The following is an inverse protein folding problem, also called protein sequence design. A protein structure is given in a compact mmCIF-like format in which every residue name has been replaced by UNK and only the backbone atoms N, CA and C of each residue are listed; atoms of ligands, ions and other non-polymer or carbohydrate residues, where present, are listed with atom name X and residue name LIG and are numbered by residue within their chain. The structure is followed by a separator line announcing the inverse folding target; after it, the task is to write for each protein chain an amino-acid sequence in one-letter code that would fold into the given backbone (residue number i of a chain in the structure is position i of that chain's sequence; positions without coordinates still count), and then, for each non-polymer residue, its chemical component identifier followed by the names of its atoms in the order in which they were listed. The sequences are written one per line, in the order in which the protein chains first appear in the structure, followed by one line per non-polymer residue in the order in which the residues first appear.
data_IF_050581112895
#
_entry.id   IF_050581112895
#
_cell.length_a   1.000
_cell.length_b   1.000
_cell.length_c   1.000
_cell.angle_alpha   90.00
_cell.angle_beta   90.00
_cell.angle_gamma   90.00
#
_symmetry.space_group_name_H-M   'P 1'
#
loop_
_entity.id
_entity.type
_entity.pdbx_description
1 polymer ?
#
# COMPACT_ATOMS: atom_id res chain seq x y z
N UNK A 1 11.59 -16.35 -19.37
CA UNK A 1 10.84 -15.31 -19.57
C UNK A 1 11.36 -13.60 -19.44
N UNK A 2 11.08 -13.08 -19.69
CA UNK A 2 11.07 -11.30 -19.81
C UNK A 2 10.89 -10.80 -18.47
N UNK A 3 11.71 -10.11 -17.92
CA UNK A 3 11.82 -9.20 -16.90
C UNK A 3 12.52 -8.49 -16.58
N UNK A 4 12.07 -7.62 -15.81
CA UNK A 4 12.76 -6.18 -15.47
C UNK A 4 13.56 -6.60 -14.38
N UNK A 5 15.13 -6.21 -14.48
CA UNK A 5 15.64 -6.80 -13.14
C UNK A 5 16.23 -6.22 -12.95
N UNK A 6 16.74 -5.20 -11.36
CA UNK A 6 17.53 -4.95 -10.89
C UNK A 6 18.92 -5.45 -11.17
N UNK A 7 19.84 -5.01 -11.80
CA UNK A 7 21.04 -5.72 -11.73
C UNK A 7 22.65 -5.05 -11.15
N UNK A 8 21.69 -3.38 -10.63
CA UNK A 8 23.21 -3.20 -10.02
C UNK A 8 21.95 -1.67 -9.01
N UNK A 9 22.37 -1.10 -7.91
CA UNK A 9 21.71 -0.24 -7.37
C UNK A 9 21.77 0.74 -8.02
N UNK A 10 20.39 1.26 -8.77
CA UNK A 10 19.90 2.47 -9.71
C UNK A 10 19.62 1.58 -11.08
N UNK A 11 19.68 0.57 -11.01
CA UNK A 11 19.89 0.19 -12.66
C UNK A 11 19.09 -0.98 -13.09
N UNK A 12 18.03 -0.96 -13.68
CA UNK A 12 16.71 -1.69 -13.66
C UNK A 12 16.93 -2.04 -15.95
N UNK A 13 17.57 -3.38 -16.03
CA UNK A 13 17.64 -3.67 -17.11
C UNK A 13 16.36 -5.21 -17.83
N UNK A 14 15.47 -4.38 -19.06
CA UNK A 14 15.16 -5.53 -19.46
C UNK A 14 15.81 -6.79 -19.71
N UNK A 15 15.90 -7.95 -19.55
CA UNK A 15 16.40 -9.18 -19.36
C UNK A 15 15.46 -10.71 -19.72
N UNK A 16 16.16 -12.03 -20.31
CA UNK A 16 15.60 -12.74 -20.22
C UNK A 16 16.22 -12.97 -18.57
N UNK A 17 15.20 -13.89 -17.99
CA UNK A 17 15.77 -14.89 -16.72
C UNK A 17 14.80 -16.27 -16.88
N UNK A 18 15.31 -17.41 -15.95
CA UNK A 18 14.66 -18.72 -15.99
C UNK A 18 13.03 -18.65 -15.17
N UNK A 19 12.26 -19.23 -15.86
CA UNK A 19 10.60 -19.01 -15.50
C UNK A 19 10.92 -20.30 -14.21
N UNK A 20 10.37 -19.59 -12.94
CA UNK A 20 10.62 -20.14 -11.89
C UNK A 20 9.88 -21.43 -11.84
N UNK A 21 10.50 -22.37 -11.03
CA UNK A 21 9.76 -23.88 -11.21
C UNK A 21 8.61 -23.83 -10.15
N UNK A 22 7.62 -24.75 -10.68
CA UNK A 22 6.20 -24.71 -9.72
C UNK A 22 6.94 -25.75 -8.48
N UNK A 23 6.26 -25.60 -7.54
CA UNK A 23 6.55 -26.32 -6.25
C UNK A 23 5.33 -27.21 -5.78
N UNK A 24 5.34 -28.03 -5.03
CA UNK A 24 4.00 -29.00 -4.87
C UNK A 24 2.80 -27.47 -4.56
N UNK A 25 3.14 -26.99 -3.20
CA UNK A 25 2.15 -25.96 -3.10
C UNK A 25 2.19 -24.86 -3.30
N UNK A 26 3.16 -24.60 -4.90
CA UNK A 26 3.01 -23.48 -5.45
C UNK A 26 2.07 -23.33 -6.66
N UNK A 27 1.67 -22.04 -7.13
CA UNK A 27 1.02 -21.61 -7.91
C UNK A 27 2.27 -20.68 -8.62
N UNK A 28 1.79 -20.73 -10.16
CA UNK A 28 2.82 -20.01 -11.15
C UNK A 28 1.86 -19.02 -11.55
N UNK A 29 2.10 -18.22 -11.60
CA UNK A 29 1.02 -16.87 -12.26
C UNK A 29 1.44 -16.30 -13.27
N UNK A 30 0.61 -15.99 -14.06
CA UNK A 30 1.36 -15.36 -15.97
C UNK A 30 0.62 -13.77 -14.90
N UNK A 31 1.90 -12.91 -14.72
CA UNK A 31 1.17 -11.49 -14.42
C UNK A 31 0.81 -10.72 -15.43
N UNK A 32 -0.39 -9.88 -15.39
CA UNK A 32 -1.38 -8.97 -16.42
C UNK A 32 -1.10 -7.72 -15.92
N UNK A 33 -0.83 -7.55 -15.02
CA UNK A 33 -0.38 -6.26 -14.31
C UNK A 33 0.52 -5.91 -12.80
N UNK A 34 0.99 -4.87 -12.91
CA UNK A 34 2.13 -4.70 -11.58
C UNK A 34 2.33 -3.37 -11.27
N UNK A 35 2.08 -3.02 -9.84
CA UNK A 35 1.66 -1.71 -10.17
C UNK A 35 3.37 -1.06 -9.29
N UNK A 36 4.04 -0.07 -9.71
CA UNK A 36 4.80 0.74 -9.10
C UNK A 36 4.92 0.94 -7.35
N UNK A 37 5.12 0.80 -6.68
CA UNK A 37 5.44 0.93 -5.07
C UNK A 37 6.48 1.88 -5.17
N UNK A 38 5.57 3.58 -4.09
CA UNK A 38 7.25 4.07 -3.63
C UNK A 38 8.12 3.03 -3.11
N UNK A 39 8.40 2.20 -2.60
CA UNK A 39 8.44 1.12 -1.64
C UNK A 39 9.93 0.93 -2.86
N UNK A 40 9.55 0.64 -3.44
CA UNK A 40 10.31 0.05 -5.31
C UNK A 40 11.65 1.38 -5.33
N UNK A 41 10.68 2.71 -5.47
CA UNK A 41 10.99 3.87 -5.95
C UNK A 41 12.11 4.10 -5.02
N UNK A 42 12.00 4.21 -3.76
CA UNK A 42 13.05 4.62 -2.35
C UNK A 42 13.85 3.50 -1.90
N UNK A 43 13.72 1.81 -2.67
CA UNK A 43 14.98 1.46 -2.76
C UNK A 43 16.09 0.85 -3.66
N UNK A 44 15.18 1.27 -4.77
CA UNK A 44 15.78 1.70 -6.44
C UNK A 44 17.80 1.76 -5.82
N UNK A 45 17.68 3.16 -5.57
CA UNK A 45 19.22 3.01 -4.74
C UNK A 45 20.24 1.95 -4.26
N UNK A 46 19.45 0.52 -3.58
CA UNK A 46 19.56 0.46 -2.32
C UNK A 46 19.76 0.84 -0.75
N UNK A 47 19.84 2.01 -0.74
CA UNK A 47 19.84 2.49 0.69
C UNK A 47 19.28 1.55 1.22
N UNK A 48 17.61 1.48 1.34
CA UNK A 48 17.25 0.65 2.18
C UNK A 48 17.54 -0.25 2.83
N UNK A 49 18.76 -1.30 2.28
CA UNK A 49 18.99 -2.65 2.27
C UNK A 49 18.24 -3.67 1.88
N UNK A 50 17.07 -3.34 1.03
CA UNK A 50 15.93 -4.00 1.03
C UNK A 50 15.39 -4.70 -0.68
N UNK A 51 16.59 -4.17 -1.56
CA UNK A 51 16.71 -4.44 -2.66
C UNK A 51 18.27 -4.55 -3.09
N UNK A 52 18.85 -5.91 -3.17
CA UNK A 52 19.98 -5.94 -3.31
C UNK A 52 19.85 -6.88 -4.49
N UNK A 53 20.62 -6.11 -5.31
CA UNK A 53 20.74 -6.90 -7.11
C UNK A 53 21.42 -8.15 -6.42
N UNK A 54 21.11 -9.24 -7.51
CA UNK A 54 20.00 -9.32 -8.69
C UNK A 54 18.75 -9.35 -8.14
N UNK A 55 17.83 -8.44 -8.64
CA UNK A 55 15.96 -8.88 -8.21
C UNK A 55 15.38 -8.40 -8.87
N UNK A 56 14.88 -9.39 -8.96
CA UNK A 56 13.15 -8.52 -10.01
C UNK A 56 12.19 -8.20 -8.83
N UNK A 57 11.49 -6.72 -8.76
CA UNK A 57 11.02 -6.37 -8.13
C UNK A 57 9.77 -6.52 -8.33
N UNK A 58 8.38 -5.42 -8.00
CA UNK A 58 7.10 -5.34 -8.26
C UNK A 58 6.43 -6.64 -6.79
N UNK A 59 5.79 -6.02 -6.24
CA UNK A 59 4.74 -6.49 -5.47
C UNK A 59 2.96 -6.47 -5.54
N UNK A 60 2.76 -5.28 -6.21
CA UNK A 60 1.54 -4.63 -6.71
C UNK A 60 0.70 -5.67 -7.80
N UNK A 61 0.67 -7.02 -7.65
CA UNK A 61 0.42 -7.60 -8.74
C UNK A 61 -1.10 -8.61 -8.85
N UNK A 62 -1.59 -8.81 -10.12
CA UNK A 62 -2.53 -9.78 -10.63
C UNK A 62 -2.75 -9.89 -12.12
N UNK A 63 -2.94 -11.55 -12.35
CA UNK A 63 -2.65 -12.13 -13.57
C UNK A 63 -3.46 -13.50 -13.67
N UNK A 64 -3.02 -14.28 -14.22
CA UNK A 64 -3.43 -14.97 -14.46
C UNK A 64 -3.26 -16.93 -14.23
N UNK A 65 -3.50 -18.01 -13.35
CA UNK A 65 -2.95 -18.84 -13.28
C UNK A 65 -2.75 -19.59 -14.21
N UNK A 66 -1.20 -20.03 -14.37
CA UNK A 66 -0.43 -20.50 -15.25
C UNK A 66 -0.41 -22.35 -14.90
N UNK A 67 -0.02 -22.56 -13.58
CA UNK A 67 0.24 -23.46 -13.33
C UNK A 67 0.36 -23.79 -12.10
N UNK A 68 -0.25 -25.09 -11.93
CA UNK A 68 -0.28 -25.19 -9.70
C UNK A 68 0.48 -26.54 -9.71
N UNK A 69 0.79 -26.69 -8.36
CA UNK A 69 1.71 -27.66 -7.40
C UNK A 69 0.85 -28.79 -7.45
N UNK A 70 0.67 -29.95 -6.96
CA UNK A 70 0.33 -31.34 -6.70
C UNK A 70 -0.55 -31.22 -5.66
N UNK A 71 -0.43 -30.17 -4.96
CA UNK A 71 -1.26 -30.17 -3.30
C UNK A 71 -1.87 -28.81 -2.88
N UNK A 72 -2.35 -28.06 -4.49
CA UNK A 72 -2.39 -27.04 -4.27
C UNK A 72 -4.30 -27.02 -4.45
N UNK A 73 -5.12 -26.87 -3.47
CA UNK A 73 -6.19 -26.84 -3.69
C UNK A 73 -7.34 -25.73 -4.07
N UNK A 74 -8.76 -25.49 -4.44
CA UNK A 74 -9.32 -24.45 -4.23
C UNK A 74 -8.84 -23.26 -5.50
N UNK A 75 -7.76 -23.80 -6.22
CA UNK A 75 -7.13 -22.66 -7.53
C UNK A 75 -7.23 -23.53 -8.38
N UNK A 76 -7.36 -23.04 -9.49
CA UNK A 76 -7.86 -23.73 -11.01
C UNK A 76 -6.57 -23.03 -11.92
N UNK A 77 -6.22 -23.44 -12.67
CA UNK A 77 -5.77 -23.13 -13.87
C UNK A 77 -6.80 -21.99 -15.06
N UNK A 78 -6.04 -21.19 -14.88
CA UNK A 78 -6.79 -20.03 -15.77
C UNK A 78 -7.77 -18.83 -15.16
N UNK A 79 -7.81 -19.38 -13.52
CA UNK A 79 -8.25 -18.44 -12.44
C UNK A 79 -7.50 -17.20 -12.37
N UNK A 80 -8.38 -16.41 -12.83
CA UNK A 80 -7.84 -14.70 -12.57
C UNK A 80 -7.63 -14.48 -10.73
N UNK A 81 -6.22 -13.81 -10.72
CA UNK A 81 -6.18 -13.40 -9.05
C UNK A 81 -5.43 -12.30 -8.94
N UNK A 82 -5.48 -11.88 -7.53
CA UNK A 82 -4.24 -10.70 -7.18
C UNK A 82 -3.84 -11.64 -6.29
N UNK A 83 -2.40 -11.32 -6.03
CA UNK A 83 -1.53 -11.53 -5.23
C UNK A 83 -1.21 -10.76 -3.71
N UNK A 84 -0.95 -11.21 -2.45
CA UNK A 84 -0.75 -11.28 -1.58
C UNK A 84 0.90 -11.05 -1.44
N UNK A 85 1.43 -10.18 -1.50
CA UNK A 85 2.82 -9.23 -1.54
C UNK A 85 3.57 -10.16 0.00
N UNK A 86 2.75 -10.55 0.55
CA UNK A 86 3.31 -11.18 2.38
C UNK A 86 3.23 -12.68 2.29
N UNK A 87 4.52 -13.16 2.28
CA UNK A 87 4.87 -14.84 2.26
C UNK A 87 4.73 -14.86 3.71
N UNK A 88 4.14 -15.35 4.35
CA UNK A 88 4.49 -15.92 5.99
C UNK A 88 4.02 -17.56 6.01
N UNK A 89 5.07 -17.60 6.98
CA UNK A 89 5.41 -19.61 7.07
C UNK A 89 4.02 -20.02 7.17
N UNK A 90 2.82 -19.37 7.83
CA UNK A 90 1.64 -20.01 8.24
C UNK A 90 1.48 -20.74 9.44
N UNK A 91 2.65 -21.46 9.76
CA UNK A 91 2.63 -21.85 10.99
C UNK A 91 3.27 -21.37 12.40
N UNK A 92 3.44 -20.09 12.64
CA UNK A 92 3.83 -19.46 13.69
C UNK A 92 2.82 -18.87 14.29
N UNK A 93 2.98 -18.46 16.18
CA UNK A 93 2.26 -17.69 16.71
C UNK A 93 1.41 -16.51 15.72
N UNK A 94 1.62 -15.53 15.24
CA UNK A 94 1.41 -14.51 14.58
C UNK A 94 0.95 -15.16 13.44
N UNK A 95 1.01 -16.11 12.10
CA UNK A 95 0.11 -16.88 11.51
C UNK A 95 -1.10 -17.92 12.13
N UNK A 96 -0.84 -18.06 12.80
CA UNK A 96 -2.17 -19.46 13.63
C UNK A 96 -3.44 -17.97 14.24
N UNK A 97 -2.75 -16.73 14.73
CA UNK A 97 -3.67 -15.56 15.20
C UNK A 97 -3.83 -14.68 14.26
N UNK A 98 -3.60 -15.12 12.39
CA UNK A 98 -4.44 -13.92 11.65
C UNK A 98 -3.38 -12.61 11.48
N UNK A 99 -2.20 -12.98 12.15
CA UNK A 99 -1.03 -12.10 11.95
C UNK A 99 -0.11 -11.78 11.25
N UNK A 100 -0.45 -12.41 9.73
CA UNK A 100 0.63 -13.13 9.10
C UNK A 100 1.56 -12.12 8.71
N UNK A 101 1.34 -10.83 8.67
CA UNK A 101 1.87 -9.56 8.86
C UNK A 101 3.04 -9.24 9.82
N UNK A 102 3.21 -9.97 11.11
CA UNK A 102 4.17 -10.05 12.01
C UNK A 102 5.21 -11.25 12.21
N UNK A 103 4.96 -12.19 10.87
CA UNK A 103 5.52 -13.39 11.09
C UNK A 103 6.94 -13.05 11.01
N UNK A 104 8.16 -13.79 11.85
CA UNK A 104 9.28 -13.56 11.63
C UNK A 104 10.02 -14.42 10.72
N UNK A 105 9.67 -15.53 9.77
CA UNK A 105 9.97 -16.19 8.87
C UNK A 105 9.11 -14.80 8.06
N UNK A 106 8.86 -14.09 7.87
CA UNK A 106 7.55 -13.12 6.37
C UNK A 106 8.80 -12.72 5.45
N UNK A 107 8.54 -13.50 4.12
CA UNK A 107 9.02 -12.60 2.73
C UNK A 107 8.06 -11.99 2.04
N UNK A 108 8.93 -11.24 1.54
CA UNK A 108 8.07 -9.97 0.81
C UNK A 108 8.12 -10.32 -0.82
N UNK A 109 7.39 -10.18 -1.76
CA UNK A 109 7.51 -10.24 -3.13
C UNK A 109 8.44 -8.73 -3.36
N UNK A 110 9.57 -9.15 -4.80
CA UNK A 110 10.52 -8.09 -5.07
C UNK A 110 11.04 -7.55 -3.92
N UNK A 111 11.73 -8.05 -2.69
CA UNK A 111 12.09 -7.86 -1.85
C UNK A 111 13.94 -9.14 -1.92
N UNK A 112 14.92 -8.23 -1.97
CA UNK A 112 16.04 -8.83 -1.40
C UNK A 112 16.80 -7.81 -0.10
N UNK A 113 17.26 -8.67 0.60
CA UNK A 113 18.03 -8.16 2.08
C UNK A 113 18.84 -9.64 2.61
N UNK A 114 19.35 -9.37 4.13
CA UNK A 114 20.78 -10.12 3.79
C UNK A 114 20.23 -11.26 4.37
N UNK A 115 18.70 -11.94 4.45
CA UNK A 115 18.00 -12.79 5.34
C UNK A 115 17.33 -13.90 4.07
N UNK A 116 17.03 -12.61 3.05
CA UNK A 116 16.49 -13.26 1.98
C UNK A 116 16.37 -12.60 0.59
N UNK A 117 16.08 -13.75 -0.42
CA UNK A 117 16.45 -12.71 -1.85
C UNK A 117 14.33 -13.50 -2.39
N UNK A 118 13.68 -12.45 -2.31
CA UNK A 118 12.06 -13.33 -3.24
C UNK A 118 12.16 -12.45 -4.36
N UNK A 119 12.29 -13.07 -5.59
CA UNK A 119 12.25 -12.66 -7.23
C UNK A 119 9.90 -12.06 -6.46
N UNK A 120 9.76 -10.49 -7.42
CA UNK A 120 8.72 -9.90 -7.57
C UNK A 120 7.97 -9.85 -8.61
N UNK A 121 7.27 -9.22 -9.09
CA UNK A 121 6.06 -9.28 -10.31
C UNK A 121 6.33 -8.83 -11.65
N UNK A 122 7.53 -7.66 -11.65
CA UNK A 122 8.04 -7.10 -12.59
C UNK A 122 8.58 -8.09 -13.62
N UNK A 123 7.97 -8.77 -14.14
CA UNK A 123 7.95 -10.24 -15.02
C UNK A 123 7.02 -10.83 -15.60
N UNK A 124 6.92 -11.84 -16.74
CA UNK A 124 5.68 -12.85 -16.89
C UNK A 124 5.69 -13.47 -16.09
N UNK A 125 6.34 -14.49 -15.22
CA UNK A 125 5.83 -15.17 -14.16
C UNK A 125 6.27 -14.73 -13.47
N UNK A 126 5.50 -15.23 -12.48
CA UNK A 126 5.82 -15.57 -11.13
C UNK A 126 5.26 -16.56 -10.56
N UNK A 127 6.10 -17.06 -9.14
CA UNK A 127 6.06 -18.58 -8.30
C UNK A 127 4.89 -17.70 -6.57
N UNK A 128 4.17 -18.31 -6.29
CA UNK A 128 3.87 -18.21 -4.76
C UNK A 128 2.71 -18.91 -4.40
N UNK A 129 2.90 -19.07 -3.04
CA UNK A 129 2.96 -20.06 -2.58
C UNK A 129 0.72 -19.96 -2.67
N UNK A 130 -0.01 -20.95 -2.34
CA UNK A 130 -1.62 -20.52 -2.80
C UNK A 130 -1.88 -20.23 -1.71
N UNK A 131 -1.63 -20.09 -0.11
CA UNK A 131 -2.20 -19.26 0.54
C UNK A 131 -2.10 -17.42 0.43
N UNK A 132 -1.14 -17.11 -0.70
CA UNK A 132 -0.75 -15.64 -1.52
C UNK A 132 -1.80 -15.40 -2.72
N UNK A 133 -2.99 -16.34 -2.92
CA UNK A 133 -3.45 -16.13 -4.04
C UNK A 133 -4.96 -15.89 -3.44
N UNK A 134 -5.42 -14.98 -4.04
CA UNK A 134 -7.17 -14.64 -4.06
C UNK A 134 -7.45 -14.33 -5.69
N UNK A 135 -8.80 -15.39 -5.62
CA UNK A 135 -9.20 -15.44 -7.14
C UNK A 135 -10.46 -13.92 -6.97
N UNK A 136 -10.06 -13.32 -7.98
CA UNK A 136 -10.61 -12.27 -8.12
C UNK A 136 -11.87 -12.18 -9.14
N UNK A 137 -13.24 -11.85 -8.89
CA UNK A 137 -14.18 -11.65 -9.74
C UNK A 137 -14.03 -11.00 -11.55
N UNK A 138 -14.77 -11.67 -12.51
CA UNK A 138 -14.67 -11.08 -13.65
C UNK A 138 -14.59 -9.81 -14.06
N UNK A 139 -15.47 -9.47 -13.04
CA UNK A 139 -16.19 -7.65 -12.90
C UNK A 139 -14.56 -6.89 -12.96
N UNK A 140 -13.66 -7.56 -12.05
CA UNK A 140 -12.77 -6.21 -11.52
C UNK A 140 -11.47 -6.78 -12.91
N UNK A 141 -10.88 -5.41 -13.57
CA UNK A 141 -9.69 -5.63 -14.72
C UNK A 141 -8.36 -5.84 -13.51
N UNK A 142 -7.33 -6.27 -14.70
CA UNK A 142 -6.19 -7.08 -13.60
C UNK A 142 -5.43 -5.18 -12.86
N UNK A 143 -5.48 -4.45 -14.36
CA UNK A 143 -5.33 -2.86 -13.30
C UNK A 143 -5.69 -2.75 -12.01
N UNK A 144 -6.96 -3.06 -12.11
CA UNK A 144 -7.37 -2.55 -10.82
C UNK A 144 -6.95 -3.47 -9.62
N UNK A 145 -7.25 -4.88 -9.60
CA UNK A 145 -6.68 -6.09 -9.10
C UNK A 145 -5.35 -5.91 -8.66
N UNK A 146 -4.14 -5.19 -9.66
CA UNK A 146 -2.78 -4.93 -8.50
C UNK A 146 -2.94 -4.32 -7.71
N UNK A 147 -4.09 -3.22 -7.97
CA UNK A 147 -4.40 -2.03 -6.51
C UNK A 147 -5.07 -2.48 -5.47
N UNK A 148 -5.22 -4.18 -5.36
CA UNK A 148 -6.04 -4.19 -4.06
C UNK A 148 -4.73 -4.52 -3.31
N UNK A 149 -3.72 -4.57 -3.32
CA UNK A 149 -2.46 -5.21 -2.20
C UNK A 149 -2.42 -3.25 -1.69
N UNK A 150 -2.41 -2.49 -2.01
CA UNK A 150 -1.87 -0.74 -1.91
C UNK A 150 -3.03 -0.39 -0.68
N UNK A 151 -4.38 -1.31 -1.17
CA UNK A 151 -5.93 -0.60 -0.38
C UNK A 151 -6.10 -1.65 0.69
N UNK A 152 -5.33 -3.15 0.59
CA UNK A 152 -5.20 -3.85 2.14
C UNK A 152 -4.53 -3.21 3.20
N UNK A 153 -3.11 -2.12 2.19
CA UNK A 153 -2.57 -1.68 3.57
C UNK A 153 -3.69 -0.62 4.30
N UNK A 154 -4.14 0.03 3.36
CA UNK A 154 -5.16 0.88 3.77
C UNK A 154 -6.18 0.65 4.88
N UNK A 155 -6.80 -0.90 4.19
CA UNK A 155 -7.97 -1.28 5.56
C UNK A 155 -6.78 -2.07 6.50
N UNK A 156 -6.17 -2.29 6.54
CA UNK A 156 -4.91 -3.52 7.82
C UNK A 156 -5.03 -2.03 8.59
N UNK A 157 -4.55 -0.65 8.33
CA UNK A 157 -4.25 0.99 9.12
C UNK A 157 -5.41 1.23 9.66
N UNK A 158 -6.72 1.29 9.28
CA UNK A 158 -7.71 2.06 9.50
C UNK A 158 -8.59 0.59 10.63
N UNK A 159 -8.47 -0.89 10.30
CA UNK A 159 -8.70 -1.72 11.70
C UNK A 159 -7.76 -1.81 12.57
N UNK A 160 -6.51 -1.64 12.85
CA UNK A 160 -5.95 -0.75 13.84
C UNK A 160 -6.02 0.27 14.44
N UNK A 161 -6.58 1.19 13.49
CA UNK A 161 -7.07 2.63 13.85
C UNK A 161 -8.46 2.41 14.98
N UNK A 162 -9.29 1.42 14.43
CA UNK A 162 -10.51 1.41 15.75
C UNK A 162 -11.43 1.76 14.43
N UNK A 163 -11.69 2.12 12.87
CA UNK A 163 -12.30 3.24 12.25
C UNK A 163 -13.45 2.18 12.16
N UNK A 164 -14.86 3.05 12.31
CA UNK A 164 -16.19 2.51 12.25
C UNK A 164 -17.11 3.08 12.54
N UNK A 165 -18.59 3.24 12.52
CA UNK A 165 -19.72 4.10 13.03
C UNK A 165 -19.63 4.85 13.54
N UNK A 166 -18.58 4.80 14.50
CA UNK A 166 -17.93 5.99 15.71
C UNK A 166 -16.86 7.07 15.53
N UNK A 167 -16.75 7.03 14.24
CA UNK A 167 -15.47 8.31 13.59
C UNK A 167 -16.58 8.97 13.12
N UNK A 168 -16.38 10.12 13.77
CA UNK A 168 -16.94 11.22 13.54
C UNK A 168 -16.11 12.18 12.27
N UNK A 169 -15.22 12.01 12.34
CA UNK A 169 -13.98 12.85 11.60
C UNK A 169 -12.54 12.20 11.96
N UNK A 170 -11.84 11.77 10.62
CA UNK A 170 -10.37 10.75 10.22
C UNK A 170 -9.78 12.38 9.34
N UNK A 171 -8.27 12.32 9.49
CA UNK A 171 -7.21 12.76 8.97
C UNK A 171 -6.67 11.96 8.25
N UNK A 172 -6.52 12.21 6.95
CA UNK A 172 -4.98 12.07 5.98
C UNK A 172 -3.87 12.58 5.79
N UNK A 173 -2.72 12.37 6.22
CA UNK A 173 -1.60 12.89 6.14
C UNK A 173 -1.03 12.68 4.64
N UNK A 174 -0.63 12.96 3.97
CA UNK A 174 0.12 12.23 2.93
C UNK A 174 -1.30 11.66 1.99
N UNK A 175 -1.15 12.21 0.60
CA UNK A 175 -2.04 12.10 -0.47
C UNK A 175 -1.35 11.06 -1.77
N UNK A 176 -0.28 10.75 -1.37
CA UNK A 176 0.31 9.47 -2.28
C UNK A 176 -0.85 8.42 -2.64
N UNK A 177 -0.61 7.08 -2.80
CA UNK A 177 -1.16 5.87 -2.91
C UNK A 177 -2.09 5.47 -2.44
N UNK A 178 -1.23 5.41 -0.99
CA UNK A 178 -1.90 4.77 0.34
C UNK A 178 -2.73 6.13 0.63
N UNK A 179 -2.78 7.36 0.96
CA UNK A 179 -3.02 8.17 1.38
C UNK A 179 -4.91 8.09 0.79
N UNK A 180 -4.78 7.33 -0.48
CA UNK A 180 -5.52 7.87 -1.43
C UNK A 180 -6.56 7.22 -1.25
N UNK A 181 -5.85 5.80 -0.80
CA UNK A 181 -6.58 4.46 -0.94
C UNK A 181 -7.04 4.52 0.75
N UNK A 182 -6.49 5.25 1.96
CA UNK A 182 -7.26 5.39 3.01
C UNK A 182 -8.27 6.20 2.69
N UNK A 183 -8.38 7.42 2.00
CA UNK A 183 -9.17 8.06 1.92
C UNK A 183 -10.72 7.40 1.39
N UNK A 184 -10.90 6.62 -0.03
CA UNK A 184 -11.59 6.04 -0.32
C UNK A 184 -11.91 4.87 0.32
N UNK A 185 -11.48 4.11 1.29
CA UNK A 185 -11.71 3.29 1.98
C UNK A 185 -12.46 3.92 3.40
N UNK A 186 -12.43 5.30 4.01
CA UNK A 186 -12.76 6.22 5.14
C UNK A 186 -14.19 5.65 4.49
N UNK A 187 -14.21 6.86 3.04
CA UNK A 187 -15.21 6.90 2.38
C UNK A 187 -16.19 5.95 2.47
N UNK A 188 -15.95 4.48 1.68
CA UNK A 188 -16.32 3.26 1.85
C UNK A 188 -17.46 2.67 2.85
N UNK A 189 -16.23 3.18 3.71
CA UNK A 189 -17.09 2.57 5.45
C UNK A 189 -17.96 3.52 6.25
N UNK A 190 -18.32 4.84 5.78
CA UNK A 190 -19.24 5.54 6.21
C UNK A 190 -18.80 7.17 6.59
N UNK A 191 -17.40 7.06 6.77
CA UNK A 191 -16.85 7.86 7.51
C UNK A 191 -17.19 9.31 6.37
N UNK A 192 -17.99 10.39 7.40
CA UNK A 192 -18.58 11.95 6.94
C UNK A 192 -17.69 12.84 6.33
N UNK A 193 -16.88 13.04 7.21
CA UNK A 193 -16.13 13.63 7.64
C UNK A 193 -14.40 13.51 7.50
N UNK A 194 -13.68 13.36 5.92
CA UNK A 194 -12.72 13.41 6.24
C UNK A 194 -12.14 14.44 5.84
N UNK A 195 -10.48 14.86 6.14
CA UNK A 195 -9.69 15.42 5.90
C UNK A 195 -8.14 15.33 5.38
N UNK A 196 -7.89 15.35 3.74
CA UNK A 196 -6.62 15.10 3.34
C UNK A 196 -5.36 16.52 4.22
N UNK A 197 -4.34 15.95 4.00
CA UNK A 197 -3.30 16.67 4.10
C UNK A 197 -2.41 16.37 3.09
N UNK A 198 -1.54 17.47 2.12
CA UNK A 198 -0.66 17.20 1.52
C UNK A 198 0.11 18.79 1.18
N UNK A 199 1.31 18.61 0.42
CA UNK A 199 2.10 19.62 0.53
C UNK A 199 1.73 20.03 -1.52
N UNK A 200 1.24 18.95 -2.25
CA UNK A 200 0.83 19.13 -3.57
C UNK A 200 -0.83 19.55 -3.33
N UNK A 201 -0.94 20.39 -4.04
CA UNK A 201 -2.27 20.74 -4.63
C UNK A 201 -3.07 20.59 -5.32
N UNK A 202 -2.24 19.49 -6.41
CA UNK A 202 -2.54 18.28 -7.48
C UNK A 202 -3.54 17.56 -6.57
N UNK A 203 -2.75 16.72 -5.36
CA UNK A 203 -3.04 15.60 -4.80
C UNK A 203 -4.19 15.86 -3.60
N UNK A 204 -4.56 17.01 -3.39
CA UNK A 204 -5.18 17.70 -2.82
C UNK A 204 -6.72 17.20 -3.80
N UNK A 205 -6.41 18.02 -4.72
CA UNK A 205 -7.31 17.90 -5.70
C UNK A 205 -7.98 16.71 -5.93
N UNK A 206 -7.41 15.69 -5.84
CA UNK A 206 -7.37 13.59 -6.63
C UNK A 206 -7.87 13.44 -5.15
N UNK A 207 -7.39 13.90 -3.73
CA UNK A 207 -7.83 13.79 -2.79
C UNK A 207 -9.35 13.41 -1.96
N UNK A 208 -9.89 14.82 -2.88
CA UNK A 208 -11.35 15.18 -2.56
C UNK A 208 -12.07 14.42 -3.74
N UNK A 209 -12.03 13.70 -4.63
CA UNK A 209 -12.15 12.87 -5.68
C UNK A 209 -12.24 11.77 -4.93
N UNK A 210 -11.56 11.18 -4.06
CA UNK A 210 -11.58 9.50 -3.51
C UNK A 210 -12.51 9.93 -2.20
N UNK A 211 -13.02 11.23 -1.82
CA UNK A 211 -14.19 11.35 -0.62
C UNK A 211 -13.45 12.16 0.32
N UNK A 212 -12.21 12.97 -0.01
CA UNK A 212 -12.21 13.78 1.24
C UNK A 212 -13.05 14.93 1.01
N UNK A 213 -13.45 15.19 2.47
CA UNK A 213 -14.44 16.61 2.21
C UNK A 213 -13.92 18.05 2.32
N UNK A 214 -12.50 18.24 2.57
CA UNK A 214 -11.65 19.59 2.70
C UNK A 214 -10.41 18.98 2.41
N UNK A 215 -9.47 19.46 2.08
CA UNK A 215 -8.16 19.52 2.04
C UNK A 215 -7.35 20.80 2.81
N UNK A 216 -6.12 20.47 3.10
CA UNK A 216 -5.39 21.48 3.73
C UNK A 216 -3.82 21.04 3.11
N UNK A 217 -3.39 22.57 3.00
CA UNK A 217 -1.92 22.39 3.12
C UNK A 217 -0.71 22.56 3.84
N UNK A 218 0.11 20.86 3.48
CA UNK A 218 1.05 20.40 4.92
C UNK A 218 2.18 21.87 4.34
N UNK A 219 1.82 22.97 4.13
CA UNK A 219 3.03 23.82 4.00
C UNK A 219 2.79 25.11 4.91
N UNK A 220 1.79 25.03 5.35
CA UNK A 220 0.76 25.92 5.98
C UNK A 220 1.32 25.72 7.59
N UNK A 221 1.84 26.78 8.42
CA UNK A 221 2.27 26.72 9.59
C UNK A 221 1.68 26.25 10.50
N UNK A 222 -0.01 26.64 10.57
CA UNK A 222 -0.90 26.80 11.21
C UNK A 222 -2.12 25.38 10.84
N UNK A 223 -1.72 24.91 9.80
CA UNK A 223 -2.37 23.39 9.26
C UNK A 223 -3.28 22.76 10.34
N UNK A 224 -2.74 22.48 11.14
CA UNK A 224 -3.33 21.86 12.67
C UNK A 224 -4.60 22.05 12.86
N UNK A 225 -3.93 23.67 13.57
CA UNK A 225 -4.84 24.39 14.07
C UNK A 225 -6.34 24.57 12.66
N UNK A 226 -6.23 24.52 11.76
CA UNK A 226 -7.36 24.39 11.18
C UNK A 226 -7.99 23.37 10.50
N UNK A 227 -7.15 22.19 11.17
CA UNK A 227 -7.83 20.64 11.04
C UNK A 227 -8.97 20.93 12.25
N UNK A 228 -8.45 21.14 13.48
CA UNK A 228 -8.94 21.30 14.45
C UNK A 228 -9.91 22.10 14.78
N UNK A 229 -9.91 23.52 13.97
CA UNK A 229 -11.22 24.23 13.89
C UNK A 229 -12.66 23.37 13.21
N UNK A 230 -12.38 22.46 12.08
CA UNK A 230 -12.71 21.55 11.17
C UNK A 230 -12.81 20.70 11.63
N UNK A 231 -12.89 19.96 12.71
CA UNK A 231 -12.74 18.58 13.34
C UNK A 231 -14.41 18.76 14.11
N UNK A 232 -14.05 20.03 14.93
CA UNK A 232 -14.69 20.57 16.14
C UNK A 232 -16.44 20.92 15.10
N UNK A 233 -16.12 21.12 14.16
CA UNK A 233 -17.73 21.42 13.37
C UNK A 233 -18.25 20.35 12.81
N UNK A 234 -17.78 18.89 12.97
CA UNK A 234 -17.80 17.68 12.97
C UNK A 234 -18.35 17.31 13.96
N UNK A 235 -18.36 17.14 15.12
CA UNK A 235 -19.04 16.61 16.45
C UNK A 235 -17.63 15.86 17.48
N UNK A 236 -16.32 16.11 16.29
CA UNK A 236 -15.17 15.94 17.36
C UNK A 236 -14.42 16.74 17.79
N UNK A 237 -13.99 16.65 19.35
CA UNK A 237 -13.93 17.31 20.50
C UNK A 237 -12.56 18.56 20.13
N UNK A 238 -11.17 17.98 20.35
CA UNK A 238 -10.53 19.21 20.27
C UNK A 238 -9.24 18.67 19.37
N UNK A 239 -10.11 17.91 18.23
CA UNK A 239 -9.06 17.38 16.67
C UNK A 239 -9.64 16.51 16.69
N UNK A 240 -9.01 15.58 15.45
CA UNK A 240 -10.12 14.52 14.69
C UNK A 240 -10.20 13.22 15.71
N UNK A 241 -11.11 12.06 15.99
CA UNK A 241 -11.06 11.20 16.73
C UNK A 241 -9.79 9.71 15.99
N UNK A 242 -9.56 10.20 14.49
CA UNK A 242 -8.53 9.29 13.93
C UNK A 242 -7.78 9.87 13.47
N UNK A 243 -6.58 9.86 13.29
CA UNK A 243 -5.52 10.51 12.09
C UNK A 243 -4.55 9.28 11.72
N UNK A 244 -4.36 9.10 9.75
CA UNK A 244 -3.89 8.12 9.63
C UNK A 244 -2.72 9.00 9.07
N UNK A 245 -1.06 8.54 9.43
CA UNK A 245 -0.06 9.30 8.52
C UNK A 245 0.48 8.43 7.41
N UNK A 246 0.82 8.65 5.96
CA UNK A 246 1.27 8.32 5.22
C UNK A 246 2.20 8.51 4.61
N UNK A 247 3.32 8.98 5.22
CA UNK A 247 4.33 10.11 4.72
C UNK A 247 5.73 9.27 5.23
N UNK A 248 5.55 9.19 7.01
CA UNK A 248 6.73 9.18 7.48
C UNK A 248 7.96 9.83 7.58
N UNK A 249 7.87 10.92 8.01
CA UNK A 249 8.74 12.31 8.02
C UNK A 249 8.41 12.40 9.28
N UNK A 250 9.03 13.33 10.20
CA UNK A 250 9.27 14.05 11.62
C UNK A 250 7.74 15.77 11.25
N UNK A 251 8.38 15.83 10.54
CA UNK A 251 6.95 17.18 9.74
C UNK A 251 5.56 16.51 9.96
N UNK A 252 5.36 14.99 8.75
CA UNK A 252 4.14 14.83 8.54
C UNK A 252 3.50 14.18 10.21
N UNK A 253 4.33 13.54 10.69
CA UNK A 253 4.08 12.86 12.22
C UNK A 253 3.88 13.71 13.26
N UNK A 254 4.26 15.34 12.89
CA UNK A 254 3.92 16.39 13.85
C UNK A 254 2.63 16.76 13.77
N UNK A 255 2.43 17.15 12.42
CA UNK A 255 1.34 17.37 11.92
C UNK A 255 0.14 16.18 12.48
N UNK A 256 0.52 15.11 11.98
CA UNK A 256 -0.86 14.37 12.67
C UNK A 256 -0.95 14.24 13.75
N UNK A 257 -0.13 14.08 14.91
CA UNK A 257 -0.27 14.60 16.34
C UNK A 257 -1.05 15.48 16.73
N UNK A 258 -0.50 16.17 16.46
CA UNK A 258 -1.66 18.05 16.54
C UNK A 258 -2.73 18.01 16.11
N UNK A 259 -2.77 17.40 14.89
CA UNK A 259 -4.47 17.12 14.66
C UNK A 259 -5.19 16.09 15.64
N UNK A 260 -4.46 15.27 15.65
CA UNK A 260 -5.31 14.66 17.04
C UNK A 260 -5.94 15.26 17.79
N UNK A 261 -7.66 14.30 18.21
CA UNK A 261 -8.58 14.80 19.10
C UNK A 261 -7.56 14.07 20.78
N UNK A 262 -8.23 14.84 21.69
CA UNK A 262 -7.47 13.82 23.30
C UNK A 262 -8.31 12.42 23.40
N UNK A 263 -7.46 11.68 23.57
CA UNK A 263 -7.56 10.12 23.53
C UNK A 263 -8.38 9.47 22.07
N UNK A 264 -7.92 10.17 20.76
CA UNK A 264 -7.68 10.02 19.64
C UNK A 264 -6.64 8.50 19.29
N UNK A 265 -6.94 7.97 18.32
CA UNK A 265 -6.05 7.36 17.46
C UNK A 265 -5.19 7.94 16.36
N UNK A 266 -3.85 7.49 16.66
CA UNK A 266 -2.62 7.89 15.29
C UNK A 266 -2.17 6.48 14.78
N UNK A 267 -2.42 6.38 13.98
CA UNK A 267 -1.76 5.31 12.92
C UNK A 267 -0.93 5.80 11.95
N UNK A 268 0.49 5.45 12.38
CA UNK A 268 1.66 5.40 11.35
C UNK A 268 1.86 4.62 10.51
N UNK A 269 1.76 4.71 9.19
CA UNK A 269 1.92 3.85 7.90
C UNK A 269 3.11 4.51 7.21
N UNK A 270 3.29 5.59 6.97
CA UNK A 270 4.75 6.08 6.53
C UNK A 270 5.80 5.86 7.19
N UNK A 271 6.56 5.87 6.05
CA UNK A 271 8.66 4.66 6.29
C UNK A 271 8.89 5.18 5.60
N UNK A 272 9.59 6.40 5.21
CA UNK A 272 10.48 7.07 4.64
C UNK A 272 11.42 7.77 5.42
N UNK A 273 11.03 7.94 6.64
CA UNK A 273 12.48 8.33 7.60
C UNK A 273 12.77 6.84 8.94
N UNK A 274 14.23 6.32 8.93
CA UNK A 274 14.46 5.77 9.93
C UNK A 274 14.33 6.27 11.46
N UNK A 275 14.16 7.34 11.15
CA UNK A 275 14.13 7.78 12.81
C UNK A 275 13.18 9.43 12.51
N UNK A 276 12.34 9.62 13.41
CA UNK A 276 11.70 10.71 13.52
C UNK A 276 11.85 11.00 14.85
N UNK A 277 11.55 12.75 15.11
CA UNK A 277 11.16 13.31 16.16
C UNK A 277 10.26 13.58 16.67
N UNK A 278 9.50 12.87 17.78
CA UNK A 278 7.70 13.19 17.67
C UNK A 278 7.68 14.41 19.40
N UNK A 279 6.62 15.12 19.55
CA UNK A 279 6.19 15.72 20.60
C UNK A 279 5.85 14.88 22.34
N UNK A 280 6.64 13.63 23.11
CA UNK A 280 6.29 13.16 23.70
C UNK A 280 5.20 13.64 24.60
N UNK A 281 5.52 14.82 25.49
CA UNK A 281 4.84 15.39 26.32
C UNK A 281 3.22 15.25 25.39
N UNK A 282 3.14 15.83 24.37
CA UNK A 282 1.84 15.85 23.53
C UNK A 282 0.93 14.53 23.69
N UNK A 283 1.55 13.48 23.79
CA UNK A 283 1.13 12.33 23.35
C UNK A 283 0.50 11.74 24.70
N UNK A 284 1.47 11.94 26.01
CA UNK A 284 1.43 11.84 27.10
C UNK A 284 0.28 12.41 27.56
N UNK A 285 0.46 13.84 27.62
CA UNK A 285 -0.88 14.91 28.21
C UNK A 285 -2.04 14.69 27.24
N UNK A 286 -2.07 14.59 26.07
CA UNK A 286 -3.66 14.29 25.39
C UNK A 286 -4.00 12.69 25.82
N UNK A 287 -3.24 12.06 25.84
CA UNK A 287 -3.54 9.94 26.14
C UNK A 287 -3.77 9.79 24.65
N UNK A 288 -2.77 10.45 23.77
CA UNK A 288 -2.59 9.27 22.42
C UNK A 288 -2.48 8.21 22.15
N UNK A 289 -3.12 7.53 21.14
CA UNK A 289 -2.49 5.95 21.22
C UNK A 289 -1.95 6.22 19.56
N UNK A 290 -0.72 5.55 19.87
CA UNK A 290 -0.02 5.71 18.24
C UNK A 290 0.29 4.44 17.79
N UNK A 291 0.07 4.29 17.12
CA UNK A 291 0.13 2.57 16.19
C UNK A 291 0.52 2.27 15.06
N UNK A 292 1.84 1.66 14.80
CA UNK A 292 2.25 1.71 13.67
C UNK A 292 1.10 0.33 12.74
N UNK A 293 1.37 0.72 12.07
CA UNK A 293 0.98 -0.45 10.69
C UNK A 293 1.76 -0.79 9.55
N UNK A 294 2.00 -2.60 9.86
CA UNK A 294 2.83 -2.96 9.17
C UNK A 294 2.35 -4.10 7.89
N UNK A 295 2.35 -3.78 6.41
CA UNK A 295 1.92 -4.37 5.51
C UNK A 295 0.80 -4.66 6.26
N UNK A 296 -0.17 -5.81 5.33
CA UNK A 296 -1.38 -5.79 5.74
C UNK A 296 -2.16 -7.86 6.28
N UNK A 297 -2.76 -7.82 6.74
CA UNK A 297 -3.63 -9.26 7.29
C UNK A 297 -4.69 -9.42 7.17
N UNK A 298 -5.37 -10.91 6.12
CA UNK A 298 -6.48 -11.12 6.26
C UNK A 298 -7.11 -9.72 5.78
N UNK A 299 -6.89 -9.02 4.79
CA UNK A 299 -7.78 -7.96 4.24
C UNK A 299 -8.49 -7.86 2.37
N UNK A 300 -7.54 -8.96 1.97
CA UNK A 300 -7.74 -8.99 0.26
C UNK A 300 -9.13 -9.44 0.27
N UNK A 301 -9.98 -10.45 1.37
CA UNK A 301 -11.24 -10.48 0.84
C UNK A 301 -12.80 -9.19 0.59
N UNK A 302 -12.11 -8.65 1.84
CA UNK A 302 -12.64 -7.40 2.38
C UNK A 302 -12.26 -6.33 0.72
N UNK A 303 -10.95 -5.91 0.63
CA UNK A 303 -10.51 -5.41 -0.45
C UNK A 303 -11.47 -5.90 -2.08
N UNK A 304 -11.42 -7.02 -2.11
CA UNK A 304 -11.86 -7.27 -3.07
C UNK A 304 -13.62 -7.25 -3.24
N UNK A 305 -14.23 -7.69 -2.36
CA UNK A 305 -15.45 -7.02 -2.44
C UNK A 305 -15.90 -5.69 -2.58
N UNK A 306 -14.69 -4.20 -1.66
CA UNK A 306 -15.50 -3.45 -1.88
C UNK A 306 -15.07 -3.00 -3.36
N UNK A 307 -13.62 -3.14 -4.31
CA UNK A 307 -13.72 -2.79 -5.39
C UNK A 307 -14.56 -3.25 -6.27
N UNK A 308 -15.05 -4.49 -6.20
CA UNK A 308 -16.32 -5.50 -7.16
C UNK A 308 -17.61 -4.84 -7.08
N UNK A 309 -18.08 -4.19 -5.50
CA UNK A 309 -19.18 -3.31 -5.58
C UNK A 309 -19.38 -1.91 -5.57
N UNK A 310 -18.23 -1.70 -6.32
CA UNK A 310 -18.03 -0.39 -6.92
C UNK A 310 -17.90 0.63 -5.50
N UNK A 311 -17.85 0.03 -4.66
CA UNK A 311 -17.37 1.01 -3.14
C UNK A 311 -16.37 2.01 -2.94
N UNK A 312 -15.43 1.20 -3.71
CA UNK A 312 -14.00 1.61 -4.00
C UNK A 312 -13.85 1.88 -5.03
N UNK A 313 -13.48 2.92 -5.72
CA UNK A 313 -13.16 3.33 -7.02
C UNK A 313 -11.42 3.57 -7.06
N UNK A 314 -10.22 2.42 -7.77
CA UNK A 314 -8.94 2.21 -8.22
C UNK A 314 -8.53 3.36 -9.05
N UNK A 315 -9.55 2.68 -9.97
CA UNK A 315 -9.03 3.35 -11.82
C UNK A 315 -8.44 5.28 -11.44
N UNK A 316 -9.03 5.65 -10.62
CA UNK A 316 -8.36 7.46 -10.52
C UNK A 316 -7.20 7.48 -9.78
N UNK A 317 -6.53 6.41 -9.21
CA UNK A 317 -5.08 6.26 -8.80
C UNK A 317 -3.85 6.06 -9.99
N UNK A 318 -4.44 5.39 -11.33
CA UNK A 318 -3.72 5.01 -12.23
C UNK A 318 -3.54 6.48 -12.96
N UNK A 319 -2.13 6.77 -13.00
CA UNK A 319 -1.69 7.66 -13.90
C UNK A 319 -1.46 7.46 -15.33
N UNK A 320 -1.24 6.03 -15.07
CA UNK A 320 -0.30 5.74 -16.27
C UNK A 320 -0.38 3.92 -16.44
N UNK A 321 -0.80 3.22 -17.57
CA UNK A 321 -0.21 1.91 -17.98
C UNK A 321 0.51 2.04 -18.93
N UNK A 322 1.51 0.91 -18.72
CA UNK A 322 2.78 0.47 -19.92
C UNK A 322 3.45 -0.62 -20.38
N UNK A 323 3.85 -0.65 -21.19
CA UNK A 323 4.74 -2.17 -21.29
C UNK A 323 5.75 -2.24 -20.21
N UNK A 324 5.48 -3.56 -19.33
CA UNK A 324 7.23 -3.87 -18.49
C UNK A 324 8.48 -3.36 -19.29
N UNK A 325 8.65 -3.75 -20.75
CA UNK A 325 9.66 -3.12 -21.33
C UNK A 325 10.03 -1.83 -20.84
N UNK A 326 8.80 -0.40 -21.00
CA UNK A 326 9.04 0.93 -20.91
C UNK A 326 9.08 1.06 -19.09
N UNK A 327 9.61 -0.07 -18.07
CA UNK A 327 9.41 0.20 -16.63
C UNK A 327 10.66 0.88 -16.43
N UNK A 328 11.98 0.69 -16.93
CA UNK A 328 13.14 1.56 -16.40
C UNK A 328 12.72 2.82 -16.92
N UNK A 329 12.22 3.56 -17.35
CA UNK A 329 11.98 4.53 -17.95
C UNK A 329 10.71 5.16 -16.99
N UNK A 330 9.64 4.50 -16.48
CA UNK A 330 8.86 4.99 -15.58
C UNK A 330 9.00 5.26 -14.76
N UNK A 331 10.09 4.32 -13.59
CA UNK A 331 11.00 4.52 -12.54
C UNK A 331 12.07 5.45 -12.28
N UNK A 332 12.63 6.12 -13.69
CA UNK A 332 13.06 7.37 -14.06
C UNK A 332 12.12 8.61 -13.48
N UNK A 333 11.08 8.68 -14.41
CA UNK A 333 9.98 9.90 -13.94
C UNK A 333 9.90 9.69 -12.80
N UNK A 334 9.10 8.93 -12.07
CA UNK A 334 8.71 8.73 -10.73
C UNK A 334 9.62 8.95 -9.69
N UNK A 335 10.68 8.72 -9.43
CA UNK A 335 11.84 8.96 -8.87
C UNK A 335 12.46 10.48 -9.15
N UNK A 336 12.24 11.39 -10.44
CA UNK A 336 12.10 12.54 -10.41
C UNK A 336 11.03 13.33 -10.37
N UNK A 337 10.00 12.68 -10.01
CA UNK A 337 8.41 13.01 -9.30
C UNK A 337 8.12 13.88 -10.16
N UNK A 338 7.53 13.56 -11.20
CA UNK A 338 7.40 13.97 -12.48
C UNK A 338 5.66 14.77 -12.42
N UNK A 339 5.02 15.76 -12.28
CA UNK A 339 4.16 16.58 -12.13
C UNK A 339 2.65 15.57 -12.45
N UNK A 340 1.85 14.91 -11.81
CA UNK A 340 0.60 14.08 -12.24
C UNK A 340 0.67 12.57 -11.99
N UNK A 341 2.06 12.04 -11.70
CA UNK A 341 2.51 10.58 -11.52
C UNK A 341 2.22 10.56 -10.23
N UNK A 342 0.75 9.49 -10.17
CA UNK A 342 0.71 9.01 -8.18
C UNK A 342 0.55 7.65 -8.44
N UNK A 343 0.26 6.86 -9.78
CA UNK A 343 0.75 5.65 -10.09
C UNK A 343 0.81 4.90 -11.35
N UNK A 344 1.71 4.17 -12.16
CA UNK A 344 2.53 3.78 -12.76
C UNK A 344 2.17 1.84 -12.71
N UNK A 345 0.90 1.39 -14.08
CA UNK A 345 0.91 -0.11 -13.53
C UNK A 345 1.43 -0.60 -14.77
N UNK A 346 2.58 -1.36 -14.90
CA UNK A 346 3.22 -2.35 -15.94
C UNK A 346 2.74 -3.44 -16.31
N UNK A 347 2.56 -3.89 -17.94
CA UNK A 347 1.91 -4.92 -18.12
C UNK A 347 3.20 -5.97 -18.89
N UNK A 348 3.30 -6.74 -17.97
CA UNK A 348 4.61 -7.82 -19.09
C UNK A 348 4.11 -8.26 -20.67
#
# INVERSE_FOLDING_TARGET
MKALLLTAPGTLTMTDVDTPPCGDFDVVVRVAACGICGSDIHGLDGSTGRRIPPLVMGHEAAGTVSQIGSQVRDIKKGARVALDSTIACGACNDCSSGRENLCMSRQVLGVSCGTYRRHGCFAEYVVVPQHAVYVIPDSLTFVQASLLEPLTIALHALRLGGSGAHTNSAVVVGCGTIGLTLISALAAKGCRAIAAIDIDASRLATAKKHGATIGFSGNDSDVAAGVVAWAKQHGSGDGADLVVEAVGTTAAVQIAIDSAARGATVVLVGNVSPRIEFALQTVVTRQLRILGSCSSAGCYPEAIELVASGRVDLDHLVSRVAPLSEGAEWFRRLVQREDGLVKVVLEP
#
